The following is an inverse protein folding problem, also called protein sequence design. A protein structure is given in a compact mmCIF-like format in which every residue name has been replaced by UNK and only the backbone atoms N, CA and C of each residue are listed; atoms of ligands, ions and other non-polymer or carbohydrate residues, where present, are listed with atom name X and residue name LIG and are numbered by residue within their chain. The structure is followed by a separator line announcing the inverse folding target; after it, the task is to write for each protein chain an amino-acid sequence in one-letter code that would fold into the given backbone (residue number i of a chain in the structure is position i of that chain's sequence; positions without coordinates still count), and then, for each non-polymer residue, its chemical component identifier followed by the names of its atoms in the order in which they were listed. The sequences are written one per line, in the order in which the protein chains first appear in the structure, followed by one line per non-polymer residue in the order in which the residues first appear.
data_IF_245216634263
#
_entry.id   IF_245216634263
#
_cell.length_a   1.000
_cell.length_b   1.000
_cell.length_c   1.000
_cell.angle_alpha   90.00
_cell.angle_beta   90.00
_cell.angle_gamma   90.00
#
_symmetry.space_group_name_H-M   'P 1'
#
loop_
_entity.id
_entity.type
_entity.pdbx_description
1 polymer ?
#
# COMPACT_ATOMS: atom_id res chain seq x y z
N UNK A 1 47.49 24.42 23.43
CA UNK A 1 47.43 25.51 22.89
C UNK A 1 46.35 25.18 22.24
N UNK A 2 45.06 25.58 22.33
CA UNK A 2 44.02 25.22 20.96
C UNK A 2 44.04 26.71 19.72
N UNK A 3 44.08 25.77 18.36
CA UNK A 3 43.68 26.99 17.45
C UNK A 3 42.07 26.54 17.19
N UNK A 4 41.24 26.71 17.09
CA UNK A 4 40.19 26.44 16.35
C UNK A 4 39.80 27.40 15.18
N UNK A 5 39.81 26.49 13.92
CA UNK A 5 39.92 27.09 12.83
C UNK A 5 38.24 27.30 12.39
N UNK A 6 37.14 28.16 12.18
CA UNK A 6 35.90 28.15 12.28
C UNK A 6 35.31 27.68 10.75
N UNK A 7 34.68 26.67 10.72
CA UNK A 7 34.13 26.01 8.93
C UNK A 7 33.34 27.34 8.30
N UNK A 8 33.33 27.40 7.40
CA UNK A 8 32.92 28.71 6.03
C UNK A 8 31.43 28.47 6.38
N UNK A 9 30.99 29.99 6.13
CA UNK A 9 29.38 30.23 6.76
C UNK A 9 28.88 29.48 5.26
N UNK A 10 27.80 28.99 5.45
CA UNK A 10 26.42 28.88 4.75
C UNK A 10 26.35 29.28 3.04
N UNK A 11 26.71 28.23 2.33
CA UNK A 11 26.12 28.28 1.04
C UNK A 11 24.36 28.00 0.82
N UNK A 12 23.70 28.92 0.63
CA UNK A 12 22.25 29.08 0.69
C UNK A 12 21.83 27.40 0.13
N UNK A 13 21.05 26.60 0.82
CA UNK A 13 20.34 25.55 0.18
C UNK A 13 19.26 26.73 -0.51
N UNK A 14 19.26 26.25 -2.00
CA UNK A 14 18.33 26.41 -3.13
C UNK A 14 17.26 25.34 -3.07
N UNK A 15 16.30 25.64 -1.96
CA UNK A 15 15.17 24.65 -2.15
C UNK A 15 14.75 24.50 -3.47
N UNK A 16 15.68 23.30 -3.85
CA UNK A 16 14.92 22.55 -4.97
C UNK A 16 13.54 22.10 -4.42
N UNK A 17 12.35 22.60 -5.27
CA UNK A 17 11.23 22.33 -5.02
C UNK A 17 10.81 20.91 -5.65
N UNK A 18 10.67 20.15 -4.79
CA UNK A 18 10.40 18.35 -4.34
C UNK A 18 9.52 18.42 -5.26
N UNK A 19 9.34 17.70 -6.34
CA UNK A 19 8.79 16.96 -7.72
C UNK A 19 7.24 16.98 -7.17
N UNK A 20 6.26 17.37 -7.84
CA UNK A 20 4.86 16.52 -8.41
C UNK A 20 4.45 14.75 -8.39
N UNK A 21 4.09 14.43 -7.02
CA UNK A 21 3.93 13.35 -7.02
C UNK A 21 4.21 12.40 -5.87
N UNK A 22 4.94 12.82 -4.57
CA UNK A 22 5.53 12.20 -3.72
C UNK A 22 4.41 12.07 -2.07
N UNK A 23 3.64 12.81 -2.17
CA UNK A 23 3.10 12.77 -0.77
C UNK A 23 1.66 11.62 -0.61
N UNK A 24 1.48 10.82 -1.47
CA UNK A 24 0.55 9.82 -1.29
C UNK A 24 0.73 8.37 -0.64
N UNK A 25 2.46 7.97 -0.63
CA UNK A 25 2.67 7.31 0.07
C UNK A 25 3.10 7.24 1.53
N UNK A 26 3.82 8.52 1.60
CA UNK A 26 4.44 9.34 2.78
C UNK A 26 3.39 8.77 3.88
N UNK A 27 2.01 9.36 4.21
CA UNK A 27 1.29 10.24 5.41
C UNK A 27 0.98 8.92 6.08
N UNK A 28 0.35 7.72 5.36
CA UNK A 28 0.38 6.30 5.90
C UNK A 28 1.60 5.97 6.33
N UNK A 29 2.70 5.72 6.12
CA UNK A 29 3.99 5.43 6.78
C UNK A 29 4.59 6.10 7.62
N UNK A 30 4.43 7.57 7.48
CA UNK A 30 4.75 8.41 8.67
C UNK A 30 3.80 8.27 10.53
N UNK A 31 2.38 7.42 9.76
CA UNK A 31 1.60 6.95 11.01
C UNK A 31 1.90 5.61 11.44
N UNK A 32 2.58 4.70 10.63
CA UNK A 32 3.03 3.77 11.07
C UNK A 32 4.14 3.77 11.56
N UNK A 33 5.22 4.73 11.36
CA UNK A 33 6.23 4.82 11.96
C UNK A 33 6.10 5.34 13.68
N UNK A 34 5.29 6.12 13.81
CA UNK A 34 4.48 6.56 15.37
C UNK A 34 3.98 5.49 15.45
N UNK A 35 2.93 4.82 14.81
CA UNK A 35 2.54 3.39 16.03
C UNK A 35 3.56 2.23 16.44
N UNK A 36 5.31 2.27 14.93
CA UNK A 36 6.09 1.14 15.67
C UNK A 36 5.70 -0.05 14.81
N UNK A 37 4.87 0.07 13.47
CA UNK A 37 4.26 -0.79 13.05
C UNK A 37 4.75 -0.80 11.04
N UNK A 38 5.63 0.33 11.40
CA UNK A 38 6.57 0.15 9.62
C UNK A 38 6.45 -1.22 9.15
N UNK A 39 6.08 -1.57 7.80
CA UNK A 39 6.55 -3.03 6.88
C UNK A 39 6.97 -2.57 6.12
N UNK A 40 7.43 -3.81 5.52
CA UNK A 40 7.94 -4.25 4.32
C UNK A 40 6.98 -3.85 2.83
N UNK A 41 6.99 -2.95 2.19
CA UNK A 41 6.31 -3.00 0.91
C UNK A 41 6.92 -3.10 -0.44
N UNK A 42 7.87 -4.22 -0.55
CA UNK A 42 8.33 -4.69 -1.47
C UNK A 42 9.33 -4.00 -1.99
N UNK A 43 9.13 -2.54 -2.80
CA UNK A 43 10.08 -1.71 -3.45
C UNK A 43 10.38 -0.76 -2.73
N UNK A 44 11.84 -0.59 -3.08
CA UNK A 44 12.54 0.39 -2.01
C UNK A 44 12.90 -0.06 -0.37
N UNK A 45 12.84 -1.82 -0.49
CA UNK A 45 13.03 -2.05 0.89
C UNK A 45 14.54 -2.37 1.22
N UNK A 46 15.33 -2.35 2.47
CA UNK A 46 16.66 -2.83 2.64
C UNK A 46 16.14 -2.97 4.25
N UNK A 47 17.34 -4.84 4.04
CA UNK A 47 17.20 -5.50 5.25
C UNK A 47 18.56 -5.42 5.79
N UNK A 48 19.24 -5.56 6.93
CA UNK A 48 20.33 -5.36 7.27
C UNK A 48 20.80 -7.06 7.08
N UNK A 49 21.78 -6.92 7.03
CA UNK A 49 22.12 -8.60 6.63
C UNK A 49 22.33 -9.40 7.65
N UNK A 50 22.59 -9.07 8.94
CA UNK A 50 22.74 -9.50 9.93
C UNK A 50 21.53 -10.04 10.35
N UNK A 51 20.15 -9.20 10.19
CA UNK A 51 18.92 -9.77 10.98
C UNK A 51 18.21 -10.55 10.07
N UNK A 52 18.78 -10.38 8.59
CA UNK A 52 18.04 -11.49 7.84
C UNK A 52 18.84 -12.80 7.80
N UNK A 53 19.79 -13.05 8.31
CA UNK A 53 21.01 -14.10 8.73
C UNK A 53 20.05 -15.10 9.83
N UNK A 54 19.24 -14.19 10.69
CA UNK A 54 19.03 -14.87 12.00
C UNK A 54 17.55 -15.68 11.47
N UNK A 55 17.53 -16.16 9.62
CA UNK A 55 16.60 -16.83 10.08
C UNK A 55 16.94 -18.05 8.80
N UNK A 56 17.95 -18.42 8.61
CA UNK A 56 18.66 -19.07 8.20
C UNK A 56 19.42 -19.13 6.58
N UNK A 57 19.51 -20.03 5.60
CA UNK A 57 19.53 -20.14 5.21
C UNK A 57 18.71 -19.62 3.44
N UNK A 58 17.72 -19.92 4.03
CA UNK A 58 16.45 -19.21 3.23
C UNK A 58 14.90 -18.69 3.92
N UNK A 59 16.30 -17.19 3.90
CA UNK A 59 15.23 -16.54 4.82
C UNK A 59 13.71 -16.23 4.11
N UNK A 60 13.28 -15.54 2.63
CA UNK A 60 12.40 -15.93 2.61
C UNK A 60 11.23 -17.23 2.05
N UNK A 61 10.15 -17.33 2.23
CA UNK A 61 8.83 -18.15 2.32
C UNK A 61 8.49 -18.07 1.10
N UNK A 62 7.08 -18.93 0.96
CA UNK A 62 6.32 -19.36 -0.32
C UNK A 62 5.19 -18.35 0.11
N UNK A 63 5.05 -17.47 0.85
CA UNK A 63 4.12 -16.77 0.98
C UNK A 63 3.88 -15.27 -0.68
N UNK A 64 2.98 -15.54 -1.28
CA UNK A 64 2.66 -14.15 -2.12
C UNK A 64 2.96 -13.05 -1.90
N UNK A 65 2.72 -12.46 -0.82
CA UNK A 65 3.58 -11.35 -0.14
C UNK A 65 4.76 -11.44 0.67
N UNK A 66 5.56 -12.21 0.41
CA UNK A 66 7.00 -12.27 0.99
C UNK A 66 8.00 -11.27 1.84
N UNK A 67 7.20 -9.79 1.07
CA UNK A 67 8.09 -8.98 2.31
C UNK A 67 7.42 -8.69 3.02
N UNK A 68 5.70 -8.50 3.06
CA UNK A 68 5.30 -8.08 4.33
C UNK A 68 5.40 -9.37 4.99
N UNK A 69 5.09 -10.28 4.66
CA UNK A 69 5.98 -12.09 5.74
C UNK A 69 7.12 -11.97 6.70
N UNK A 70 8.04 -11.21 5.91
CA UNK A 70 9.38 -10.85 6.40
C UNK A 70 9.31 -9.79 7.64
N UNK A 71 8.82 -8.72 7.36
CA UNK A 71 8.68 -7.50 8.02
C UNK A 71 8.14 -7.88 9.06
N UNK A 72 6.76 -8.95 9.30
CA UNK A 72 6.23 -9.50 10.54
C UNK A 72 7.10 -10.37 11.10
N UNK A 73 7.88 -10.67 10.62
CA UNK A 73 9.05 -11.55 11.26
C UNK A 73 10.16 -11.32 12.24
N UNK A 74 10.68 -9.95 10.92
CA UNK A 74 11.60 -8.83 11.87
C UNK A 74 11.05 -8.29 12.87
N UNK A 75 9.37 -7.99 13.00
CA UNK A 75 8.88 -7.60 14.06
C UNK A 75 9.01 -8.42 15.39
N UNK A 76 8.62 -9.27 14.94
CA UNK A 76 8.60 -10.77 15.96
C UNK A 76 10.07 -11.46 16.39
N UNK A 77 11.16 -10.63 15.78
CA UNK A 77 12.43 -10.95 16.33
C UNK A 77 13.06 -9.92 16.71
N UNK A 78 12.13 -8.62 17.03
CA UNK A 78 12.91 -7.43 17.49
C UNK A 78 13.83 -6.97 17.03
N UNK A 79 13.63 -6.84 15.99
CA UNK A 79 14.26 -5.72 14.69
C UNK A 79 13.35 -4.87 14.69
N UNK A 80 13.80 -3.30 14.34
CA UNK A 80 13.91 -2.36 14.31
C UNK A 80 13.40 -1.77 12.60
N UNK A 81 11.93 -1.87 12.37
CA UNK A 81 11.70 -1.44 10.90
C UNK A 81 11.33 0.03 10.99
N UNK A 82 12.24 0.66 10.37
CA UNK A 82 11.97 2.65 10.56
C UNK A 82 11.50 2.72 8.67
N UNK A 83 11.02 4.01 8.45
CA UNK A 83 10.84 4.35 7.62
C UNK A 83 11.31 5.86 6.74
N UNK A 84 12.04 5.49 5.85
CA UNK A 84 13.40 6.53 5.49
C UNK A 84 12.43 7.41 4.73
N UNK A 85 12.31 8.46 5.77
CA UNK A 85 11.17 10.10 4.62
C UNK A 85 12.28 11.02 3.58
N UNK A 86 13.36 10.32 3.60
CA UNK A 86 13.99 11.41 2.64
C UNK A 86 14.30 10.31 1.59
N UNK A 87 14.31 9.01 1.19
CA UNK A 87 14.60 8.16 0.25
C UNK A 87 14.01 8.27 -0.88
N UNK A 88 13.83 8.49 -1.92
CA UNK A 88 13.28 9.13 -3.02
C UNK A 88 13.25 7.57 -4.03
N UNK A 89 12.25 6.98 -4.13
CA UNK A 89 12.24 5.71 -5.10
C UNK A 89 11.16 5.80 -5.83
N UNK A 90 11.03 5.72 -6.95
CA UNK A 90 10.23 5.97 -8.28
C UNK A 90 9.64 4.95 -8.50
N UNK A 91 8.56 4.36 -9.01
CA UNK A 91 8.11 3.32 -9.82
C UNK A 91 6.71 3.05 -10.82
N UNK A 92 7.10 2.22 -11.51
CA UNK A 92 5.64 2.68 -12.94
C UNK A 92 4.29 2.23 -12.08
N UNK A 93 3.35 2.67 -12.63
CA UNK A 93 1.80 2.25 -11.95
C UNK A 93 1.74 1.19 -13.20
N UNK A 94 0.69 0.23 -12.54
CA UNK A 94 -0.02 -0.48 -13.55
C UNK A 94 -1.35 0.28 -13.76
N UNK A 95 -0.92 0.28 -15.95
CA UNK A 95 -2.66 0.86 -16.11
C UNK A 95 -3.46 0.17 -16.35
N UNK A 96 -2.89 -1.15 -16.84
CA UNK A 96 -3.99 -1.96 -17.04
C UNK A 96 -5.13 -2.77 -15.99
N UNK A 97 -6.51 -2.16 -15.97
CA UNK A 97 -7.52 -2.39 -14.58
C UNK A 97 -7.49 -4.08 -14.34
N UNK A 98 -7.02 -4.62 -15.70
CA UNK A 98 -7.03 -6.15 -15.23
C UNK A 98 -6.02 -7.27 -14.86
N UNK A 99 -4.50 -6.22 -15.00
CA UNK A 99 -3.28 -6.46 -14.48
C UNK A 99 -3.34 -6.19 -12.96
N UNK A 100 -3.65 -4.79 -12.98
CA UNK A 100 -4.12 -4.34 -11.76
C UNK A 100 -4.85 -5.26 -10.54
N UNK A 101 -5.95 -5.38 -11.45
CA UNK A 101 -6.96 -6.55 -10.33
C UNK A 101 -6.09 -7.84 -9.96
N UNK A 102 -5.21 -8.50 -11.10
CA UNK A 102 -4.50 -9.80 -10.65
C UNK A 102 -3.20 -9.42 -9.82
N UNK A 103 -2.98 -8.18 -9.55
CA UNK A 103 -1.67 -7.74 -8.71
C UNK A 103 -2.59 -7.92 -6.92
N UNK A 104 -3.52 -7.14 -7.03
CA UNK A 104 -4.33 -6.62 -5.84
C UNK A 104 -5.09 -8.04 -5.11
N UNK A 105 -5.31 -8.87 -6.11
CA UNK A 105 -5.70 -9.92 -5.66
C UNK A 105 -4.51 -11.10 -5.15
N UNK A 106 -3.37 -11.02 -5.57
CA UNK A 106 -2.09 -11.65 -5.46
C UNK A 106 -2.14 -10.71 -3.92
N UNK A 107 -1.78 -9.57 -3.63
CA UNK A 107 -2.22 -8.90 -2.67
C UNK A 107 -2.56 -9.65 -1.05
N UNK A 108 -4.08 -9.06 -1.80
CA UNK A 108 -4.88 -9.73 -0.85
C UNK A 108 -4.29 -11.42 -0.28
N UNK A 109 -4.91 -11.81 -1.33
CA UNK A 109 -4.19 -13.18 -1.02
C UNK A 109 -3.10 -13.59 -0.46
N UNK A 110 -1.96 -13.25 -0.12
CA UNK A 110 -0.73 -12.88 0.64
C UNK A 110 -1.26 -12.49 1.67
N UNK A 111 -1.55 -11.74 2.08
CA UNK A 111 -1.96 -10.84 3.62
C UNK A 111 -2.57 -11.91 3.62
N UNK A 112 -3.96 -12.51 3.53
CA UNK A 112 -4.88 -13.46 4.14
C UNK A 112 -3.73 -14.99 4.96
N UNK A 113 -2.66 -14.96 3.92
CA UNK A 113 -2.06 -16.23 4.13
C UNK A 113 -0.86 -15.65 5.52
N UNK A 114 -0.77 -14.46 5.82
CA UNK A 114 0.12 -13.67 6.91
C UNK A 114 -0.99 -13.63 7.90
N UNK A 115 -2.08 -13.61 7.89
CA UNK A 115 -3.21 -13.57 9.16
C UNK A 115 -2.60 -14.81 10.08
N UNK A 116 -2.17 -16.27 9.64
CA UNK A 116 -1.30 -17.28 10.98
C UNK A 116 -0.24 -16.23 11.94
N UNK A 117 0.18 -15.17 11.59
CA UNK A 117 1.19 -14.34 12.45
C UNK A 117 0.76 -13.98 13.42
N UNK A 118 -0.72 -13.22 13.17
CA UNK A 118 -1.33 -12.61 14.35
C UNK A 118 -1.20 -13.44 16.16
N UNK A 119 -1.45 -14.38 15.98
CA UNK A 119 -1.69 -15.06 17.47
C UNK A 119 0.28 -14.99 18.01
N UNK A 120 1.05 -15.10 17.05
CA UNK A 120 2.68 -15.12 17.40
C UNK A 120 2.72 -12.94 17.76
N UNK A 121 2.25 -12.21 17.08
CA UNK A 121 2.48 -11.01 17.48
C UNK A 121 1.59 -10.55 18.64
N UNK A 122 0.05 -11.49 19.15
CA UNK A 122 -0.53 -11.13 20.34
C UNK A 122 0.17 -11.25 21.68
N UNK A 123 1.08 -12.62 21.54
CA UNK A 123 2.40 -13.18 22.52
C UNK A 123 3.31 -12.22 22.11
N UNK A 124 3.90 -11.52 21.67
CA UNK A 124 5.13 -11.51 21.76
C UNK A 124 5.36 -9.90 22.31
N UNK A 125 6.51 -10.20 23.01
CA UNK A 125 6.90 -9.19 23.92
C UNK A 125 7.67 -8.43 23.15
N UNK A 126 8.05 -8.04 21.79
CA UNK A 126 8.72 -7.06 21.24
C UNK A 126 7.62 -6.89 19.97
N UNK A 127 6.38 -6.62 20.15
CA UNK A 127 5.66 -5.90 19.98
C UNK A 127 4.66 -4.75 20.42
N UNK A 128 4.57 -3.79 20.47
CA UNK A 128 3.49 -2.46 21.54
C UNK A 128 2.22 -2.57 20.75
N UNK A 129 1.79 -2.08 21.51
CA UNK A 129 0.04 -2.51 21.26
C UNK A 129 -0.54 -1.48 20.46
N UNK A 130 0.08 -0.11 20.04
CA UNK A 130 -0.51 0.72 18.93
C UNK A 130 0.31 -0.29 17.72
N UNK A 131 1.30 -1.20 17.77
CA UNK A 131 1.50 -1.81 16.31
C UNK A 131 0.69 -3.08 16.10
N UNK A 132 0.82 -4.18 17.37
CA UNK A 132 -0.57 -5.06 17.25
C UNK A 132 -1.79 -4.83 16.98
N UNK A 133 -1.99 -3.20 17.35
CA UNK A 133 -3.67 -3.44 16.73
C UNK A 133 -3.23 -2.44 15.28
N UNK A 134 -2.46 -2.03 14.71
CA UNK A 134 -2.57 -1.65 13.07
C UNK A 134 -2.14 -2.96 12.54
N UNK A 135 -1.41 -3.74 12.85
CA UNK A 135 -1.28 -5.03 12.28
C UNK A 135 -1.95 -6.27 12.47
N UNK A 136 -3.33 -5.84 13.46
CA UNK A 136 -4.12 -6.29 13.52
C UNK A 136 -5.37 -5.79 12.39
N UNK A 137 -5.98 -4.75 12.60
CA UNK A 137 -6.87 -4.72 11.62
C UNK A 137 -6.31 -4.48 10.08
N UNK A 138 -5.18 -4.58 9.84
CA UNK A 138 -4.06 -4.91 8.41
C UNK A 138 -4.49 -5.83 8.24
N UNK A 139 -3.77 -7.20 8.78
CA UNK A 139 -4.07 -8.41 8.45
C UNK A 139 -5.35 -9.06 8.80
N UNK A 140 -6.85 -8.34 9.52
CA UNK A 140 -8.02 -8.96 9.20
C UNK A 140 -8.95 -7.83 8.35
N UNK A 141 -8.45 -7.13 8.06
CA UNK A 141 -8.98 -6.17 6.34
C UNK A 141 -9.81 -6.54 5.29
N UNK A 142 -8.87 -8.16 4.69
CA UNK A 142 -9.12 -8.76 3.51
C UNK A 142 -10.56 -9.57 4.43
N UNK A 143 -10.20 -10.07 5.46
CA UNK A 143 -11.58 -11.23 5.93
C UNK A 143 -12.71 -10.20 6.17
N UNK A 144 -12.65 -9.23 6.48
CA UNK A 144 -13.70 -8.36 7.05
C UNK A 144 -14.32 -7.71 5.68
N UNK A 145 -13.53 -6.98 4.76
CA UNK A 145 -14.03 -6.47 3.40
C UNK A 145 -14.83 -7.55 2.62
N UNK A 146 -14.95 -8.57 2.24
CA UNK A 146 -16.17 -9.78 1.75
C UNK A 146 -17.36 -9.74 2.44
N UNK A 147 -17.50 -10.16 3.74
CA UNK A 147 -18.91 -9.81 4.35
C UNK A 147 -19.02 -8.61 4.35
N UNK A 148 -18.39 -7.83 4.34
CA UNK A 148 -19.36 -6.03 4.34
C UNK A 148 -19.28 -6.02 3.44
N UNK A 149 -18.78 -6.61 2.01
CA UNK A 149 -19.43 -6.10 0.85
C UNK A 149 -20.98 -6.95 0.32
N UNK A 150 -20.50 -8.15 0.71
CA UNK A 150 -22.19 -8.93 0.84
C UNK A 150 -22.98 -8.25 1.74
N UNK A 151 -23.11 -7.48 2.77
CA UNK A 151 -24.17 -6.88 3.40
C UNK A 151 -24.34 -5.95 2.69
N UNK A 152 -23.41 -5.17 2.15
CA UNK A 152 -23.64 -3.96 1.51
C UNK A 152 -24.84 -4.41 0.26
N UNK A 153 -24.13 -5.03 -0.32
CA UNK A 153 -24.68 -5.50 -1.83
C UNK A 153 -26.16 -6.06 -1.20
N UNK A 154 -26.84 -6.92 -0.24
CA UNK A 154 -27.79 -7.37 -0.23
C UNK A 154 -28.81 -6.11 0.78
N UNK A 155 -28.49 -5.22 1.01
CA UNK A 155 -28.75 -4.18 1.72
C UNK A 155 -29.13 -2.86 0.23
N UNK A 156 -28.43 -3.10 -0.45
CA UNK A 156 -29.08 -2.85 -1.97
C UNK A 156 -29.86 -3.22 -2.59
N UNK A 157 -29.77 -4.66 -2.60
CA UNK A 157 -30.72 -5.24 -3.21
C UNK A 157 -32.11 -5.27 -2.66
N UNK A 158 -31.92 -5.42 -1.44
CA UNK A 158 -33.63 -5.59 -0.48
C UNK A 158 -34.12 -3.86 -0.62
N UNK A 159 -33.59 -2.75 -1.16
CA UNK A 159 -33.83 -1.37 -0.89
C UNK A 159 -34.32 -1.41 -2.78
N UNK A 160 -33.81 -1.93 -3.53
CA UNK A 160 -33.87 -1.85 -4.87
C UNK A 160 -35.41 -2.51 -5.05
N UNK A 161 -35.76 -3.64 -4.32
CA UNK A 161 -36.79 -5.00 -4.51
C UNK A 161 -37.65 -4.21 -4.05
N UNK A 162 -38.00 -3.89 -2.57
CA UNK A 162 -38.82 -3.04 -1.51
C UNK A 162 -39.52 -2.10 -2.87
N UNK A 163 -38.40 -1.44 -3.33
CA UNK A 163 -38.96 0.01 -4.26
C UNK A 163 -39.67 -0.92 -5.94
N UNK A 164 -39.10 -1.89 -5.83
CA UNK A 164 -39.51 -2.47 -7.45
C UNK A 164 -41.14 -3.37 -6.75
N UNK A 165 -41.29 -3.84 -6.06
CA UNK A 165 -42.65 -4.24 -5.38
C UNK A 165 -43.45 -4.02 -4.13
N UNK A 166 -42.79 -2.62 -3.77
CA UNK A 166 -43.67 -1.67 -2.77
C UNK A 166 -43.46 -2.41 -1.59
N UNK A 167 -42.49 -3.41 -1.40
CA UNK A 167 -42.97 -3.94 0.37
C UNK A 167 -41.75 -3.01 1.12
N UNK A 168 -42.00 -2.73 2.20
CA UNK A 168 -40.90 -2.07 2.92
C UNK A 168 -40.76 -2.82 4.24
N UNK A 169 -40.86 -4.27 3.91
CA UNK A 169 -40.22 -5.16 5.14
C UNK A 169 -40.36 -4.92 6.22
N UNK A 170 -41.49 -4.98 6.96
CA UNK A 170 -42.00 -4.08 8.01
C UNK A 170 -41.23 -2.57 8.52
N UNK A 171 -40.81 -1.74 7.47
CA UNK A 171 -40.70 -0.25 7.39
C UNK A 171 -38.76 -0.59 7.99
N UNK A 172 -38.45 -1.43 7.18
CA UNK A 172 -37.15 -1.59 7.61
C UNK A 172 -36.07 -0.94 5.98
N UNK A 173 -37.17 -0.70 4.71
CA UNK A 173 -36.47 -0.55 3.46
C UNK A 173 -37.26 1.01 3.45
N UNK A 174 -36.61 2.09 2.81
CA UNK A 174 -37.03 3.31 2.40
C UNK A 174 -38.45 3.15 1.79
N UNK A 175 -39.54 3.79 1.93
CA UNK A 175 -40.57 3.66 1.08
C UNK A 175 -40.20 4.63 -0.28
N UNK A 176 -41.25 4.60 -1.43
CA UNK A 176 -40.82 5.78 -2.40
C UNK A 176 -40.66 7.06 -2.17
N UNK A 177 -41.65 7.66 -1.09
CA UNK A 177 -41.64 8.95 -0.65
C UNK A 177 -40.23 9.19 -0.09
N UNK A 178 -39.48 8.04 0.65
CA UNK A 178 -38.21 8.55 1.42
C UNK A 178 -36.69 8.03 0.41
N UNK A 179 -37.35 7.83 -0.80
CA UNK A 179 -36.17 7.65 -1.96
C UNK A 179 -35.04 8.36 -1.55
N UNK A 180 -35.41 9.56 -1.92
CA UNK A 180 -34.28 10.42 -2.30
C UNK A 180 -33.12 11.05 -1.13
N UNK A 181 -33.79 10.92 0.37
CA UNK A 181 -32.79 10.96 1.33
C UNK A 181 -32.44 9.61 1.11
N UNK A 182 -32.85 8.79 1.09
CA UNK A 182 -32.05 7.13 1.47
C UNK A 182 -30.77 7.49 -0.20
N UNK A 183 -30.84 7.88 -1.12
CA UNK A 183 -29.72 7.81 -2.38
C UNK A 183 -29.34 8.52 -1.88
N UNK A 184 -29.60 9.74 -1.52
CA UNK A 184 -28.80 10.81 -0.94
C UNK A 184 -27.51 10.50 0.06
N UNK A 185 -28.11 10.05 1.40
CA UNK A 185 -27.18 9.50 1.87
C UNK A 185 -26.25 8.71 2.13
N UNK A 186 -26.43 7.43 0.98
CA UNK A 186 -25.63 6.69 0.21
C UNK A 186 -24.57 7.09 -0.53
N UNK A 187 -25.36 8.06 -1.27
CA UNK A 187 -24.37 8.87 -2.14
C UNK A 187 -22.79 9.36 -1.65
N UNK A 188 -23.59 10.52 0.08
CA UNK A 188 -22.81 10.85 0.36
C UNK A 188 -21.48 10.04 1.34
N UNK A 189 -21.80 9.01 1.77
CA UNK A 189 -21.30 8.31 2.70
C UNK A 189 -20.15 7.11 1.85
N UNK A 190 -20.63 7.11 0.37
CA UNK A 190 -19.69 6.59 -0.56
C UNK A 190 -18.64 7.14 -1.02
N UNK A 191 -18.92 9.09 -0.83
CA UNK A 191 -18.03 9.58 -2.25
C UNK A 191 -17.17 10.63 -0.91
N UNK A 192 -18.00 10.90 0.16
CA UNK A 192 -17.28 11.38 1.41
C UNK A 192 -15.91 10.94 1.42
N UNK A 193 -15.40 9.59 1.47
CA UNK A 193 -13.98 9.84 2.23
C UNK A 193 -12.71 10.14 1.05
N UNK A 194 -13.26 9.99 -0.34
CA UNK A 194 -12.70 10.45 -1.60
C UNK A 194 -12.61 11.84 -1.85
N UNK A 195 -14.02 12.80 -1.11
CA UNK A 195 -13.92 14.24 -1.39
C UNK A 195 -12.94 14.20 -0.14
N UNK A 196 -13.16 13.78 1.21
CA UNK A 196 -12.29 14.40 1.77
C UNK A 196 -10.87 14.00 1.96
N UNK A 197 -10.47 13.02 1.17
CA UNK A 197 -8.96 12.93 0.98
C UNK A 197 -8.62 14.10 0.05
N UNK A 198 -9.03 14.02 -1.35
CA UNK A 198 -9.03 15.44 -2.38
C UNK A 198 -8.55 16.62 -1.50
N UNK A 199 -9.58 16.94 -0.36
CA UNK A 199 -9.75 18.22 0.12
C UNK A 199 -8.17 18.30 1.06
N UNK A 200 -8.10 17.27 1.84
CA UNK A 200 -7.27 16.82 2.61
C UNK A 200 -5.45 16.68 2.27
N UNK A 201 -5.71 16.05 1.01
CA UNK A 201 -4.54 16.29 0.38
C UNK A 201 -3.66 17.67 -0.53
N UNK A 202 -4.99 18.61 -1.09
CA UNK A 202 -4.81 19.27 -1.44
C UNK A 202 -4.10 20.57 -0.30
N UNK A 203 -4.57 20.45 1.10
CA UNK A 203 -3.96 20.95 2.23
C UNK A 203 -3.13 20.83 2.33
N UNK A 204 -2.18 19.58 2.30
CA UNK A 204 -1.23 19.35 3.11
C UNK A 204 -0.23 19.37 1.80
N UNK A 205 -0.06 19.21 0.70
CA UNK A 205 0.90 19.18 -0.62
C UNK A 205 0.94 20.17 -1.01
N UNK A 206 0.05 20.55 -1.45
CA UNK A 206 -0.29 22.22 -1.98
C UNK A 206 -0.24 22.23 -3.72
N UNK A 207 0.21 20.80 -4.33
CA UNK A 207 0.82 20.50 -5.41
C UNK A 207 -0.26 20.53 -6.51
N UNK A 208 -1.57 20.26 -6.71
CA UNK A 208 -2.51 20.64 -7.46
C UNK A 208 -3.76 20.95 -7.57
N UNK A 209 -4.15 21.72 -8.21
CA UNK A 209 -5.66 22.23 -7.71
C UNK A 209 -7.02 21.63 -7.25
N UNK A 210 -7.77 21.99 -6.17
CA UNK A 210 -8.75 21.59 -5.94
C UNK A 210 -9.68 21.08 -6.21
N UNK A 211 -10.15 21.33 -7.48
CA UNK A 211 -11.30 20.57 -8.58
C UNK A 211 -10.73 19.09 -9.10
N UNK A 212 -8.98 19.35 -9.11
CA UNK A 212 -8.33 17.91 -9.43
C UNK A 212 -8.13 16.61 -8.57
N UNK A 213 -8.01 17.31 -7.88
CA UNK A 213 -7.78 16.15 -6.33
C UNK A 213 -9.09 15.81 -5.82
N UNK A 214 -9.97 16.54 -6.07
CA UNK A 214 -11.94 16.36 -5.44
C UNK A 214 -12.12 15.67 -7.17
N UNK A 215 -12.09 15.65 -8.06
CA UNK A 215 -11.95 14.53 -9.16
C UNK A 215 -11.75 13.24 -9.36
N UNK A 216 -10.47 13.52 -8.54
CA UNK A 216 -10.09 11.93 -8.65
C UNK A 216 -10.44 11.43 -7.14
N UNK A 217 -10.57 12.05 -5.91
CA UNK A 217 -11.28 11.72 -5.06
C UNK A 217 -12.70 10.63 -5.25
N UNK A 218 -13.71 11.51 -6.54
CA UNK A 218 -14.65 11.29 -7.20
C UNK A 218 -14.58 10.01 -7.82
N UNK A 219 -13.47 9.14 -8.11
CA UNK A 219 -12.68 8.03 -8.54
C UNK A 219 -12.53 7.19 -7.32
N UNK A 220 -12.87 7.47 -6.36
CA UNK A 220 -12.11 6.41 -4.92
C UNK A 220 -13.37 5.30 -4.72
N UNK A 221 -14.84 5.38 -5.02
CA UNK A 221 -15.74 4.21 -5.00
C UNK A 221 -15.30 3.20 -6.18
N UNK A 222 -15.06 3.08 -7.44
CA UNK A 222 -14.42 2.69 -8.71
C UNK A 222 -13.26 1.53 -7.67
N UNK A 223 -12.21 2.57 -7.00
CA UNK A 223 -11.21 1.83 -6.09
C UNK A 223 -11.73 0.88 -5.43
N UNK A 224 -12.40 1.40 -3.91
CA UNK A 224 -13.55 0.32 -3.15
C UNK A 224 -13.80 -0.91 -3.96
N UNK A 225 -14.59 -0.91 -5.10
CA UNK A 225 -15.02 -1.85 -5.76
C UNK A 225 -14.19 -2.78 -6.13
N UNK A 226 -13.09 -2.17 -7.20
CA UNK A 226 -11.92 -3.15 -7.60
C UNK A 226 -11.52 -3.90 -6.17
N UNK A 227 -11.21 -2.96 -4.59
CA UNK A 227 -10.58 -3.62 -3.42
C UNK A 227 -11.84 -4.92 -3.20
N UNK A 228 -13.10 -4.65 -3.16
CA UNK A 228 -14.08 -5.80 -3.19
C UNK A 228 -13.94 -6.91 -3.77
N UNK A 229 -13.94 -6.59 -4.79
CA UNK A 229 -13.53 -7.62 -5.75
C UNK A 229 -12.17 -8.49 -6.03
N UNK A 230 -11.33 -7.55 -5.64
CA UNK A 230 -9.82 -8.34 -5.65
C UNK A 230 -9.96 -9.25 -4.62
N UNK A 231 -10.42 -8.68 -3.46
CA UNK A 231 -10.30 -9.53 -2.30
C UNK A 231 -11.44 -10.86 -2.01
N UNK A 232 -12.60 -10.34 -2.51
CA UNK A 232 -13.50 -12.05 -2.92
C UNK A 232 -13.14 -12.91 -3.69
N UNK A 233 -12.16 -12.29 -4.77
CA UNK A 233 -11.14 -13.57 -5.16
C UNK A 233 -10.18 -14.18 -4.93
N UNK A 234 -8.96 -13.38 -4.18
CA UNK A 234 -8.50 -13.52 -3.04
C UNK A 234 -8.45 -14.41 -2.53
N UNK A 235 -9.91 -14.31 -1.27
CA UNK A 235 -10.27 -14.77 -0.31
C UNK A 235 -10.97 -16.50 -0.87
N UNK A 236 -11.61 -16.75 -2.35
CA UNK A 236 -11.98 -17.45 -3.11
C UNK A 236 -10.82 -18.76 -3.45
N UNK A 237 -9.71 -17.78 -3.59
CA UNK A 237 -8.52 -18.89 -3.93
C UNK A 237 -7.72 -19.04 -3.01
N UNK A 238 -7.88 -18.70 -1.78
CA UNK A 238 -7.19 -19.04 -0.33
C UNK A 238 -7.63 -20.75 0.13
N UNK A 239 -9.23 -20.66 0.33
CA UNK A 239 -10.22 -21.31 0.43
C UNK A 239 -10.12 -22.71 -0.14
N UNK A 240 -9.66 -22.36 -1.69
CA UNK A 240 -9.18 -23.29 -2.62
C UNK A 240 -7.68 -24.08 -2.80
N UNK A 241 -6.83 -23.47 -1.70
CA UNK A 241 -5.54 -23.93 -1.82
C UNK A 241 -4.72 -23.19 -2.79
N UNK A 242 -5.29 -22.45 -3.82
CA UNK A 242 -4.87 -22.25 -5.11
C UNK A 242 -3.62 -20.77 -5.10
N UNK A 243 -2.23 -21.51 -5.20
CA UNK A 243 -1.04 -20.57 -4.90
C UNK A 243 -0.07 -20.07 -5.93
N UNK A 244 -1.09 -20.10 -6.87
CA UNK A 244 -0.45 -20.18 -8.38
C UNK A 244 0.57 -18.61 -8.05
N UNK A 245 1.49 -18.03 -8.51
CA UNK A 245 1.99 -16.28 -8.09
C UNK A 245 2.29 -16.35 -9.99
N UNK A 246 1.90 -15.16 -10.04
CA UNK A 246 1.79 -14.66 -11.33
C UNK A 246 2.58 -13.11 -10.96
N UNK A 247 3.74 -12.73 -11.42
CA UNK A 247 4.16 -11.63 -11.46
C UNK A 247 3.63 -11.07 -13.05
N UNK A 248 3.16 -9.41 -12.29
CA UNK A 248 2.37 -8.53 -13.71
C UNK A 248 4.11 -8.22 -14.33
N UNK A 249 4.04 -8.72 -15.77
CA UNK A 249 5.53 -8.49 -16.59
C UNK A 249 5.18 -6.47 -16.34
N UNK A 250 6.40 -5.96 -16.71
CA UNK A 250 7.03 -5.22 -16.44
C UNK A 250 6.29 -4.19 -18.01
N UNK A 251 5.60 -2.91 -17.99
CA UNK A 251 5.56 -2.59 -19.65
C UNK A 251 7.21 -1.91 -19.89
N UNK A 252 7.97 -2.12 -20.85
CA UNK A 252 8.78 -1.92 -21.81
C UNK A 252 8.50 -0.32 -21.55
N UNK A 253 10.08 -0.04 -20.51
CA UNK A 253 10.74 1.44 -20.64
C UNK A 253 10.84 1.88 -22.17
N UNK A 254 10.05 2.92 -22.53
CA UNK A 254 10.06 3.70 -23.43
C UNK A 254 11.55 3.75 -23.81
N UNK A 255 12.94 3.37 -24.62
CA UNK A 255 13.86 3.74 -24.61
C UNK A 255 14.51 5.09 -25.11
N UNK A 256 13.40 6.14 -25.61
CA UNK A 256 13.36 6.91 -26.72
C UNK A 256 14.32 8.14 -25.64
N UNK A 257 14.81 8.21 -24.48
CA UNK A 257 15.70 9.34 -24.02
C UNK A 257 17.24 8.89 -23.89
N UNK A 258 17.55 9.26 -25.07
CA UNK A 258 19.36 8.63 -24.95
C UNK A 258 19.97 9.19 -23.45
N UNK A 259 20.53 8.31 -23.12
CA UNK A 259 20.98 8.32 -21.11
C UNK A 259 22.44 9.94 -21.41
N UNK A 260 22.73 9.81 -22.56
CA UNK A 260 23.75 11.05 -22.31
C UNK A 260 23.51 12.51 -21.70
N UNK A 261 22.27 12.69 -21.07
CA UNK A 261 21.94 13.96 -20.51
C UNK A 261 21.73 13.17 -18.97
N UNK A 262 21.84 12.76 -18.36
CA UNK A 262 21.82 12.48 -16.94
C UNK A 262 22.55 12.92 -16.16
N UNK A 263 23.03 13.89 -15.72
CA UNK A 263 23.87 14.57 -14.44
C UNK A 263 24.14 13.12 -13.61
N UNK A 264 25.85 12.82 -14.16
CA UNK A 264 26.36 11.91 -13.36
C UNK A 264 26.27 12.63 -11.96
N UNK A 265 25.66 12.91 -10.83
CA UNK A 265 25.74 12.41 -9.13
C UNK A 265 27.24 12.06 -8.93
N UNK A 266 28.38 12.88 -8.73
CA UNK A 266 29.18 12.35 -8.37
C UNK A 266 29.05 12.44 -6.89
N UNK A 267 29.41 11.07 -6.27
CA UNK A 267 29.54 11.23 -4.69
C UNK A 267 30.52 11.26 -4.57
N UNK A 268 31.13 12.64 -3.51
CA UNK A 268 32.32 12.26 -2.88
C UNK A 268 32.92 11.77 -2.47
N UNK A 269 33.98 10.72 -3.01
CA UNK A 269 34.77 9.24 -1.98
C UNK A 269 33.89 7.78 -1.92
N UNK A 270 33.86 7.30 -2.55
CA UNK A 270 34.19 5.70 -2.85
C UNK A 270 34.81 5.63 -4.32
N UNK A 271 35.60 5.11 -4.21
CA UNK A 271 35.93 3.84 -5.68
C UNK A 271 35.27 2.91 -5.08
N UNK A 272 34.19 1.42 -4.96
CA UNK A 272 34.49 0.51 -4.74
C UNK A 272 33.26 0.17 -6.27
N UNK A 273 33.37 0.09 -7.32
CA UNK A 273 32.75 -0.32 -8.45
C UNK A 273 33.00 -2.28 -8.29
N UNK A 274 31.97 -2.55 -7.79
CA UNK A 274 31.68 -4.34 -7.96
C UNK A 274 31.08 -4.09 -8.91
N UNK A 275 31.63 -4.67 -10.33
CA UNK A 275 31.42 -5.11 -11.65
C UNK A 275 31.23 -6.26 -11.23
N UNK A 276 29.40 -6.48 -10.80
CA UNK A 276 29.26 -8.06 -10.80
C UNK A 276 28.79 -8.34 -12.48
N UNK A 277 29.91 -9.13 -13.13
CA UNK A 277 29.87 -9.59 -14.54
C UNK A 277 28.36 -11.10 -13.81
N UNK A 278 27.55 -10.80 -14.28
CA UNK A 278 26.74 -11.82 -14.26
C UNK A 278 27.13 -13.00 -15.73
N UNK A 279 27.71 -14.04 -15.47
CA UNK A 279 27.74 -15.14 -16.19
C UNK A 279 27.04 -15.97 -16.28
N UNK A 280 26.04 -16.13 -17.91
CA UNK A 280 25.00 -17.05 -17.82
C UNK A 280 25.99 -18.06 -18.03
N UNK A 281 25.79 -19.33 -17.46
CA UNK A 281 26.14 -20.63 -17.76
C UNK A 281 24.97 -21.54 -18.59
N UNK A 282 25.20 -21.74 -19.85
CA UNK A 282 24.40 -22.59 -20.83
C UNK A 282 24.76 -24.14 -20.41
N UNK A 283 23.89 -24.77 -19.87
CA UNK A 283 24.47 -26.37 -19.44
C UNK A 283 24.79 -26.84 -20.95
N UNK A 284 25.60 -27.73 -20.50
CA UNK A 284 25.83 -29.19 -21.30
C UNK A 284 24.68 -29.90 -21.48
#
# INVERSE_FOLDING_TARGET
MASCARPPRTASSGSHRVGRGEGVAHAPQTGDELLGSVDLGGNGQFVRLTDLMRFGDSPWSCCLVEDLELGLRLHLAGARVRYATNAVITQQAVVDPSRLGRQRTRWGQGNLQCLRYLPRLVRSANVRVPALLDFAYYLLAPWLVVPLAVLVAVLLGTTVDGWLTGNTFGGRVSSWSDSPMAVALWLTALMSPGVLWGVVHRFRLRDEPLWRTVLVGLVYPGLLMLGALASAKALGRHLAGRDSWSKTERLAEDQGRNPAHLPRVRLPGSQLCLRCRCRSSRGR
#
